data_IF_061771567142
#
_entry.id   IF_061771567142
#
_cell.length_a   1.000
_cell.length_b   1.000
_cell.length_c   1.000
_cell.angle_alpha   90.00
_cell.angle_beta   90.00
_cell.angle_gamma   90.00
#
_symmetry.space_group_name_H-M   'P 1'
#
loop_
_entity.id
_entity.type
_entity.pdbx_description
1 polymer ?
#
# COMPACT_ATOMS: atom_id res chain seq x y z
N UNK A 1 17.74 -95.50 -34.25
CA UNK A 1 16.52 -95.76 -35.14
C UNK A 1 16.03 -94.26 -35.33
N UNK A 2 15.46 -93.90 -36.63
CA UNK A 2 14.98 -92.41 -37.41
C UNK A 2 15.26 -91.66 -36.71
N UNK A 3 16.27 -90.50 -37.23
CA UNK A 3 15.97 -89.24 -38.42
C UNK A 3 14.84 -88.38 -38.26
N UNK A 4 15.10 -86.94 -38.35
CA UNK A 4 16.46 -86.36 -39.25
C UNK A 4 16.01 -85.45 -39.66
N UNK A 5 16.68 -84.11 -39.82
CA UNK A 5 16.39 -83.01 -40.29
C UNK A 5 17.07 -81.65 -39.81
N UNK A 6 18.37 -80.83 -40.19
CA UNK A 6 18.45 -79.64 -40.85
C UNK A 6 17.89 -78.63 -39.92
N UNK A 7 18.64 -77.74 -39.48
CA UNK A 7 19.32 -76.41 -39.98
C UNK A 7 18.44 -74.95 -40.02
N UNK A 8 18.40 -74.11 -39.39
CA UNK A 8 19.18 -73.02 -39.78
C UNK A 8 19.29 -71.75 -38.80
N UNK A 9 20.18 -71.02 -38.71
CA UNK A 9 20.29 -69.89 -38.06
C UNK A 9 19.49 -68.94 -37.96
N UNK A 10 19.21 -67.66 -37.27
CA UNK A 10 20.31 -66.50 -36.59
C UNK A 10 19.82 -66.14 -35.43
N UNK A 11 20.47 -65.84 -34.80
CA UNK A 11 20.78 -64.51 -34.47
C UNK A 11 20.20 -63.46 -33.04
N UNK A 12 20.40 -63.65 -31.92
CA UNK A 12 20.79 -62.06 -31.05
C UNK A 12 20.34 -62.47 -29.59
N UNK A 13 20.71 -62.73 -28.79
CA UNK A 13 20.87 -62.05 -27.55
C UNK A 13 22.39 -60.64 -27.36
N UNK A 14 21.78 -59.51 -26.09
CA UNK A 14 20.89 -59.83 -25.02
C UNK A 14 20.48 -58.23 -25.00
N UNK A 15 19.03 -58.46 -24.01
CA UNK A 15 18.85 -57.83 -22.70
C UNK A 15 19.41 -56.34 -22.54
N UNK A 16 18.11 -55.46 -22.77
CA UNK A 16 18.25 -54.37 -22.04
C UNK A 16 16.86 -53.76 -21.54
N UNK A 17 17.03 -53.22 -20.22
CA UNK A 17 16.15 -52.66 -19.18
C UNK A 17 14.83 -52.44 -19.66
N UNK A 18 14.09 -52.67 -18.22
CA UNK A 18 13.34 -52.14 -18.37
C UNK A 18 12.49 -50.91 -17.69
N UNK A 19 12.45 -49.46 -18.71
CA UNK A 19 12.05 -48.61 -18.66
C UNK A 19 10.77 -47.83 -19.41
N UNK A 20 10.00 -48.49 -19.74
CA UNK A 20 8.54 -48.13 -20.33
C UNK A 20 6.93 -48.78 -20.10
N UNK A 21 6.57 -48.82 -19.45
CA UNK A 21 5.19 -49.02 -19.44
C UNK A 21 4.28 -48.19 -18.36
N UNK A 22 4.23 -46.93 -18.16
CA UNK A 22 3.29 -46.28 -17.57
C UNK A 22 2.31 -45.05 -18.62
N UNK A 23 2.33 -44.95 -19.72
CA UNK A 23 1.92 -43.88 -20.88
C UNK A 23 0.75 -44.07 -20.41
N UNK A 24 -0.12 -43.80 -19.79
CA UNK A 24 -1.67 -43.28 -20.07
C UNK A 24 -2.31 -43.70 -18.42
N UNK A 25 -2.89 -42.93 -17.50
CA UNK A 25 -3.78 -42.27 -16.81
C UNK A 25 -3.40 -40.90 -15.72
N UNK A 26 -3.78 -40.01 -16.52
CA UNK A 26 -3.79 -38.82 -15.58
C UNK A 26 -4.28 -37.67 -16.03
N UNK A 27 -5.53 -37.68 -16.64
CA UNK A 27 -6.40 -36.78 -16.90
C UNK A 27 -6.42 -35.64 -15.72
N UNK A 28 -5.61 -34.82 -15.81
CA UNK A 28 -6.12 -33.66 -14.58
C UNK A 28 -6.05 -32.21 -15.68
N UNK A 29 -7.13 -32.05 -15.73
CA UNK A 29 -7.70 -30.72 -16.33
C UNK A 29 -6.45 -29.51 -16.04
N UNK A 30 -5.70 -29.49 -17.02
CA UNK A 30 -4.39 -28.24 -17.43
C UNK A 30 -6.18 -27.42 -17.94
N UNK A 31 -6.56 -26.48 -17.48
CA UNK A 31 -7.89 -25.49 -18.13
C UNK A 31 -6.31 -24.74 -18.28
N UNK A 32 -6.25 -24.43 -20.21
CA UNK A 32 -5.33 -24.06 -20.67
C UNK A 32 -6.09 -22.40 -21.16
N UNK A 33 -6.14 -22.07 -19.23
CA UNK A 33 -6.42 -20.45 -19.37
C UNK A 33 -5.18 -19.82 -20.28
N UNK A 34 -5.67 -19.06 -21.43
CA UNK A 34 -4.91 -18.59 -22.07
C UNK A 34 -3.79 -17.91 -21.18
N UNK A 35 -2.92 -17.95 -21.40
CA UNK A 35 -1.80 -16.84 -20.23
C UNK A 35 -2.05 -15.52 -21.00
N UNK A 36 -3.05 -14.75 -20.12
CA UNK A 36 -3.02 -12.78 -20.67
C UNK A 36 -1.84 -12.39 -19.99
N UNK A 37 -1.14 -12.16 -21.46
CA UNK A 37 0.19 -10.71 -21.35
C UNK A 37 -0.20 -9.42 -21.00
N UNK A 38 0.36 -9.14 -19.73
CA UNK A 38 0.59 -8.30 -19.07
C UNK A 38 1.24 -6.92 -20.09
N UNK A 39 0.69 -5.98 -20.54
CA UNK A 39 1.31 -4.60 -21.05
C UNK A 39 2.62 -4.46 -20.54
N UNK A 40 3.06 -4.56 -21.62
CA UNK A 40 5.11 -4.41 -21.66
C UNK A 40 4.90 -2.57 -21.48
N UNK A 41 6.80 -2.29 -20.88
CA UNK A 41 7.24 -0.71 -20.48
C UNK A 41 6.79 -0.58 -22.00
N UNK A 42 7.22 -0.92 -23.34
CA UNK A 42 7.38 -0.39 -24.23
C UNK A 42 6.55 -0.25 -25.23
N UNK A 43 5.05 -1.24 -24.99
CA UNK A 43 3.48 -1.12 -25.23
C UNK A 43 2.78 0.34 -24.32
N UNK A 44 3.22 0.44 -23.14
CA UNK A 44 3.10 1.52 -22.44
C UNK A 44 3.24 2.88 -22.87
N UNK A 45 4.62 2.90 -22.96
CA UNK A 45 5.19 4.22 -23.40
C UNK A 45 4.93 4.99 -25.29
N UNK A 46 4.50 3.56 -26.06
CA UNK A 46 3.54 3.93 -26.81
C UNK A 46 2.28 4.13 -26.98
N UNK A 47 1.67 3.90 -25.93
CA UNK A 47 0.34 4.40 -25.81
C UNK A 47 0.17 5.92 -25.09
N UNK A 48 1.25 6.05 -24.32
CA UNK A 48 1.16 7.18 -23.43
C UNK A 48 1.66 9.02 -24.36
N UNK A 49 2.72 8.33 -25.00
CA UNK A 49 3.53 9.67 -26.04
C UNK A 49 1.94 10.10 -26.72
N UNK A 50 1.66 9.76 -27.52
CA UNK A 50 0.11 10.36 -28.50
C UNK A 50 -0.60 10.80 -27.66
N UNK A 51 -0.94 10.65 -26.27
CA UNK A 51 -1.70 11.44 -25.51
C UNK A 51 -1.15 12.16 -24.80
N UNK A 52 -0.02 12.37 -23.97
CA UNK A 52 0.94 13.63 -24.00
C UNK A 52 0.81 14.14 -25.06
N UNK A 53 0.92 13.98 -26.24
CA UNK A 53 1.13 15.35 -27.00
C UNK A 53 -0.45 15.65 -27.39
N UNK A 54 -1.54 14.88 -27.62
CA UNK A 54 -2.90 15.86 -27.85
C UNK A 54 -3.25 16.33 -26.32
N UNK A 55 -2.69 16.36 -24.77
CA UNK A 55 -3.31 16.94 -23.88
C UNK A 55 -1.87 18.45 -23.98
N UNK A 56 -0.92 18.31 -24.68
CA UNK A 56 -0.05 19.14 -24.85
C UNK A 56 -0.67 20.19 -25.83
N UNK A 57 -0.94 19.76 -27.26
CA UNK A 57 -1.35 20.22 -28.03
C UNK A 57 -3.10 21.24 -27.94
N UNK A 58 -3.56 20.55 -27.23
CA UNK A 58 -5.01 21.00 -26.63
C UNK A 58 -4.40 22.12 -25.74
N UNK A 59 -4.09 22.07 -24.91
CA UNK A 59 -3.50 22.98 -23.81
C UNK A 59 -2.63 24.17 -24.52
N UNK A 60 -1.67 23.94 -25.61
CA UNK A 60 -1.44 24.94 -26.27
C UNK A 60 -2.37 25.64 -27.01
N UNK A 61 -3.67 25.06 -27.92
CA UNK A 61 -4.84 25.70 -28.79
C UNK A 61 -5.49 26.52 -27.69
N UNK A 62 -5.47 25.92 -26.43
CA UNK A 62 -6.58 26.90 -25.55
C UNK A 62 -5.45 28.08 -24.87
N UNK A 63 -4.55 28.19 -25.25
CA UNK A 63 -3.85 29.56 -25.28
C UNK A 63 -4.11 30.43 -26.02
N UNK A 64 -3.88 29.96 -27.72
CA UNK A 64 -3.85 30.97 -29.21
C UNK A 64 -5.58 31.26 -29.45
N UNK A 65 -6.23 30.19 -28.69
CA UNK A 65 -7.90 30.45 -29.29
C UNK A 65 -8.47 31.38 -28.08
N UNK A 66 -9.23 32.03 -28.41
CA UNK A 66 -9.86 32.78 -27.38
C UNK A 66 -11.86 32.33 -28.25
N UNK A 67 -12.57 33.14 -26.79
CA UNK A 67 -13.93 33.16 -27.25
C UNK A 67 -14.91 31.97 -27.51
N UNK A 68 -15.50 31.71 -28.54
CA UNK A 68 -16.42 30.25 -28.88
C UNK A 68 -15.61 29.35 -29.49
N UNK A 69 -14.62 29.88 -30.12
CA UNK A 69 -13.41 28.64 -30.95
C UNK A 69 -13.10 27.90 -29.62
N UNK A 70 -12.50 28.46 -28.54
CA UNK A 70 -12.10 27.63 -27.45
C UNK A 70 -12.93 26.96 -26.64
N UNK A 71 -14.11 27.48 -26.49
CA UNK A 71 -15.27 26.49 -26.03
C UNK A 71 -15.29 25.42 -27.11
N UNK A 72 -15.49 25.08 -28.34
CA UNK A 72 -15.72 24.23 -28.71
C UNK A 72 -14.24 23.13 -28.79
N UNK A 73 -13.15 23.58 -28.71
CA UNK A 73 -11.96 22.94 -28.78
C UNK A 73 -11.47 22.24 -27.88
N UNK A 74 -12.28 22.43 -26.67
CA UNK A 74 -12.36 22.30 -25.32
C UNK A 74 -12.92 20.85 -25.02
N UNK A 75 -14.57 20.95 -25.92
CA UNK A 75 -15.72 20.05 -25.69
C UNK A 75 -14.95 19.16 -26.51
N UNK A 76 -14.54 19.34 -27.88
CA UNK A 76 -13.97 18.85 -28.75
C UNK A 76 -12.58 17.48 -27.70
N UNK A 77 -11.78 18.59 -27.67
CA UNK A 77 -10.82 17.73 -26.55
C UNK A 77 -11.34 16.35 -25.61
N UNK A 78 -12.23 17.49 -24.87
CA UNK A 78 -12.87 16.17 -23.67
C UNK A 78 -13.66 14.99 -23.90
N UNK A 79 -14.52 15.11 -25.33
CA UNK A 79 -14.98 14.03 -26.44
C UNK A 79 -13.93 13.29 -26.53
N UNK A 80 -12.75 13.46 -27.09
CA UNK A 80 -11.40 12.29 -27.55
C UNK A 80 -10.84 11.62 -26.67
N UNK A 81 -11.01 12.50 -25.73
CA UNK A 81 -9.67 12.13 -24.29
C UNK A 81 -10.77 11.10 -23.08
N UNK A 82 -12.11 11.44 -23.83
CA UNK A 82 -13.04 10.14 -22.31
C UNK A 82 -13.15 9.38 -23.69
N UNK A 83 -13.21 9.18 -24.92
CA UNK A 83 -13.57 7.91 -25.85
C UNK A 83 -11.77 7.23 -25.61
N UNK A 84 -10.74 7.50 -25.86
CA UNK A 84 -9.48 7.50 -25.46
C UNK A 84 -9.47 6.98 -23.90
N UNK A 85 -10.00 7.22 -23.28
CA UNK A 85 -9.97 6.61 -21.48
C UNK A 85 -10.55 5.81 -21.49
N UNK A 86 -11.90 5.17 -22.59
CA UNK A 86 -13.17 4.13 -22.23
C UNK A 86 -11.81 3.38 -22.94
N UNK A 87 -11.48 3.53 -24.41
CA UNK A 87 -10.42 2.38 -25.00
C UNK A 87 -9.13 1.99 -24.41
N UNK A 88 -8.64 3.01 -23.60
CA UNK A 88 -7.53 2.11 -22.65
C UNK A 88 -7.99 1.09 -21.41
N UNK A 89 -9.19 1.60 -21.23
CA UNK A 89 -10.02 0.97 -19.55
C UNK A 89 -10.35 -0.66 -20.32
N UNK A 90 -10.36 -0.13 -21.34
CA UNK A 90 -11.16 -1.52 -21.79
C UNK A 90 -9.82 -2.54 -22.17
N UNK A 91 -8.46 -1.81 -22.96
CA UNK A 91 -7.30 -2.67 -23.02
C UNK A 91 -6.88 -2.95 -21.53
N UNK A 92 -7.09 -2.29 -20.28
CA UNK A 92 -6.83 -2.86 -19.22
C UNK A 92 -7.48 -4.06 -18.53
N UNK A 93 -8.51 -3.81 -18.80
CA UNK A 93 -9.81 -4.72 -18.36
C UNK A 93 -9.48 -6.29 -19.17
N UNK A 94 -9.21 -5.74 -20.57
CA UNK A 94 -9.20 -7.13 -21.26
C UNK A 94 -8.02 -8.19 -20.83
N UNK A 95 -7.06 -7.44 -20.67
CA UNK A 95 -5.39 -7.63 -20.21
C UNK A 95 -5.17 -8.13 -18.51
N UNK A 96 -6.20 -8.19 -17.86
CA UNK A 96 -6.21 -8.38 -16.44
C UNK A 96 -7.03 -9.63 -16.25
N UNK A 97 -6.89 -10.68 -15.17
CA UNK A 97 -7.85 -11.77 -14.73
C UNK A 97 -8.04 -11.51 -13.16
N UNK A 98 -8.96 -12.40 -12.96
CA UNK A 98 -9.23 -12.61 -11.23
C UNK A 98 -9.28 -11.32 -10.45
N UNK A 99 -9.19 -10.67 -9.49
CA UNK A 99 -9.35 -10.51 -8.36
C UNK A 99 -9.04 -8.82 -8.66
N UNK A 100 -8.00 -8.29 -9.33
CA UNK A 100 -7.85 -7.17 -10.35
C UNK A 100 -8.78 -6.81 -11.73
N UNK A 101 -9.12 -7.60 -11.84
CA UNK A 101 -10.42 -7.44 -12.73
C UNK A 101 -11.56 -6.78 -12.33
N UNK A 102 -11.82 -6.94 -10.81
CA UNK A 102 -12.93 -6.25 -10.27
C UNK A 102 -13.16 -4.60 -10.04
N UNK A 103 -12.07 -3.76 -9.51
CA UNK A 103 -11.79 -2.65 -9.37
C UNK A 103 -11.41 -2.32 -10.52
N UNK A 104 -11.25 -2.76 -11.86
CA UNK A 104 -10.46 -1.82 -13.26
C UNK A 104 -12.29 -2.49 -14.00
N UNK A 105 -13.04 -2.80 -13.63
CA UNK A 105 -14.70 -3.18 -14.39
C UNK A 105 -14.91 -2.01 -13.78
N UNK A 106 -14.95 -1.77 -12.47
CA UNK A 106 -16.16 -0.38 -11.53
C UNK A 106 -15.29 1.01 -12.38
N UNK A 107 -13.89 1.07 -11.89
CA UNK A 107 -13.21 2.10 -12.43
C UNK A 107 -13.50 2.46 -14.17
N UNK A 108 -13.35 1.45 -14.97
CA UNK A 108 -13.80 1.50 -16.22
C UNK A 108 -15.17 1.97 -16.58
N UNK A 109 -16.28 1.61 -15.71
CA UNK A 109 -17.67 2.47 -16.09
C UNK A 109 -17.83 3.56 -15.94
N UNK A 110 -16.67 4.39 -14.91
CA UNK A 110 -17.20 5.77 -14.70
C UNK A 110 -16.55 7.03 -16.11
N UNK A 111 -15.79 6.10 -16.84
CA UNK A 111 -15.64 7.28 -17.94
C UNK A 111 -16.20 6.64 -18.87
N UNK A 112 -17.09 5.59 -19.54
CA UNK A 112 -18.37 5.42 -19.99
C UNK A 112 -19.40 6.57 -19.69
N UNK A 113 -19.44 6.47 -18.73
CA UNK A 113 -20.94 7.83 -18.12
C UNK A 113 -20.86 9.35 -18.56
N UNK A 114 -19.28 9.39 -18.39
CA UNK A 114 -18.97 10.69 -19.00
C UNK A 114 -19.65 11.09 -20.74
N UNK A 115 -19.54 9.88 -21.51
CA UNK A 115 -19.45 10.38 -22.34
C UNK A 115 -20.90 11.13 -23.47
N UNK A 116 -22.11 11.03 -22.94
CA UNK A 116 -23.39 11.41 -23.46
C UNK A 116 -23.46 12.88 -23.08
N UNK A 117 -22.64 13.04 -21.49
CA UNK A 117 -22.44 14.63 -21.12
C UNK A 117 -21.30 15.30 -22.23
N UNK A 118 -20.07 15.06 -22.51
CA UNK A 118 -19.08 15.83 -23.77
C UNK A 118 -19.50 15.88 -24.86
N UNK A 119 -20.68 14.52 -25.22
CA UNK A 119 -21.33 15.05 -26.35
C UNK A 119 -22.47 15.99 -26.43
N UNK A 120 -23.15 16.11 -25.20
CA UNK A 120 -24.18 17.60 -25.14
C UNK A 120 -23.54 19.23 -24.80
N UNK A 121 -22.26 19.41 -23.92
CA UNK A 121 -21.61 19.96 -23.83
C UNK A 121 -20.65 20.60 -25.28
N UNK A 122 -20.61 19.95 -25.93
CA UNK A 122 -20.18 19.91 -27.65
C UNK A 122 -21.35 20.15 -28.70
N UNK A 123 -22.60 19.99 -28.14
CA UNK A 123 -23.71 20.54 -28.93
C UNK A 123 -23.72 21.71 -28.53
N UNK A 124 -23.76 22.10 -27.33
CA UNK A 124 -24.01 23.36 -26.32
C UNK A 124 -23.24 24.66 -27.07
N UNK A 125 -21.69 24.28 -26.86
CA UNK A 125 -20.53 24.90 -27.25
C UNK A 125 -20.81 25.72 -28.73
N UNK A 126 -21.05 24.46 -29.46
CA UNK A 126 -21.04 25.18 -31.00
C UNK A 126 -22.47 25.80 -31.17
N UNK A 127 -23.66 25.63 -30.68
CA UNK A 127 -25.10 26.30 -30.93
C UNK A 127 -24.75 27.87 -30.79
N UNK A 128 -23.65 28.56 -30.15
CA UNK A 128 -23.77 29.85 -30.33
C UNK A 128 -24.32 30.52 -28.95
N UNK A 129 -24.91 29.82 -28.10
CA UNK A 129 -26.14 30.58 -27.02
C UNK A 129 -24.94 30.95 -25.73
N UNK A 130 -25.06 32.42 -25.15
CA UNK A 130 -24.19 32.81 -24.62
C UNK A 130 -24.56 31.67 -23.19
N UNK A 131 -23.05 31.35 -22.55
CA UNK A 131 -22.86 30.23 -21.42
C UNK A 131 -23.25 30.72 -20.35
N UNK A 132 -24.57 30.27 -20.15
CA UNK A 132 -24.80 29.87 -18.16
C UNK A 132 -24.68 29.03 -18.29
N UNK A 133 -23.52 28.80 -17.49
CA UNK A 133 -23.27 27.28 -16.95
C UNK A 133 -24.38 27.10 -16.24
N UNK A 134 -25.45 26.09 -16.32
CA UNK A 134 -26.58 25.88 -14.99
C UNK A 134 -26.48 24.17 -14.73
N UNK A 135 -26.29 23.72 -13.87
CA UNK A 135 -26.53 22.22 -13.51
C UNK A 135 -27.88 22.22 -13.64
N UNK A 136 -28.60 21.06 -14.60
CA UNK A 136 -29.48 20.60 -14.97
C UNK A 136 -29.45 19.25 -14.04
N UNK A 137 -30.50 18.47 -13.81
CA UNK A 137 -30.31 16.83 -13.84
C UNK A 137 -29.58 16.36 -14.74
N UNK A 138 -29.80 16.31 -15.84
CA UNK A 138 -28.33 15.37 -16.62
C UNK A 138 -26.71 15.70 -15.99
N UNK A 139 -26.72 16.88 -15.76
CA UNK A 139 -25.19 17.03 -15.13
C UNK A 139 -25.14 16.00 -14.25
N UNK A 140 -26.23 15.65 -13.46
CA UNK A 140 -26.07 15.06 -12.44
C UNK A 140 -25.22 13.33 -12.71
N UNK A 141 -25.44 13.04 -14.22
CA UNK A 141 -24.78 11.91 -14.83
C UNK A 141 -23.36 11.78 -14.22
N UNK A 142 -22.81 12.92 -14.12
CA UNK A 142 -20.96 13.14 -13.58
C UNK A 142 -20.89 12.27 -13.20
N UNK A 143 -21.81 12.55 -11.72
CA UNK A 143 -21.27 11.87 -10.81
C UNK A 143 -21.43 10.92 -10.50
N UNK A 144 -21.93 9.74 -11.49
CA UNK A 144 -21.42 8.21 -11.78
C UNK A 144 -20.39 7.67 -11.74
N UNK A 145 -19.62 8.42 -12.28
CA UNK A 145 -17.67 8.53 -12.41
C UNK A 145 -17.67 8.34 -11.54
N UNK A 146 -17.65 9.33 -10.81
CA UNK A 146 -16.75 9.46 -9.35
C UNK A 146 -16.72 8.27 -7.84
N UNK A 147 -18.13 8.11 -8.47
CA UNK A 147 -18.76 7.02 -7.01
C UNK A 147 -18.01 5.90 -7.83
N UNK A 148 -18.39 5.50 -8.99
CA UNK A 148 -17.95 4.21 -9.55
C UNK A 148 -16.17 3.79 -9.13
N UNK A 149 -15.75 5.01 -9.58
CA UNK A 149 -13.91 5.25 -9.02
C UNK A 149 -14.06 4.45 -8.06
N UNK A 150 -14.30 5.69 -6.98
CA UNK A 150 -14.90 5.22 -5.33
C UNK A 150 -15.03 3.85 -4.80
N UNK A 151 -15.75 3.22 -5.64
CA UNK A 151 -15.73 1.89 -5.46
C UNK A 151 -14.99 0.90 -5.78
N UNK A 152 -14.61 1.10 -6.72
CA UNK A 152 -13.29 0.97 -7.51
C UNK A 152 -12.27 0.82 -6.44
N UNK A 153 -11.91 1.65 -6.08
CA UNK A 153 -10.78 1.99 -5.05
C UNK A 153 -10.66 1.06 -3.66
N UNK A 154 -12.08 1.00 -3.64
CA UNK A 154 -12.53 0.38 -2.44
C UNK A 154 -12.14 -1.54 -2.39
N UNK A 155 -12.62 -1.95 -3.69
CA UNK A 155 -12.19 -3.22 -4.25
C UNK A 155 -10.71 -3.67 -4.92
N UNK A 156 -10.05 -2.52 -4.79
CA UNK A 156 -8.92 -2.69 -4.97
C UNK A 156 -7.60 -3.54 -4.33
N UNK A 157 -7.37 -4.87 -4.58
CA UNK A 157 -6.41 -6.10 -3.78
C UNK A 157 -5.42 -5.02 -2.82
N UNK A 158 -5.74 -5.55 -1.49
CA UNK A 158 -4.85 -5.48 -0.60
C UNK A 158 -3.67 -5.84 -0.94
N UNK A 159 -2.48 -5.57 -0.06
CA UNK A 159 -1.17 -6.91 -0.51
C UNK A 159 -1.28 -7.80 0.28
N UNK A 160 -1.52 -9.32 0.21
CA UNK A 160 -1.93 -9.85 1.22
C UNK A 160 -0.43 -10.21 1.66
N UNK A 161 0.38 -10.29 2.47
CA UNK A 161 1.43 -10.37 3.34
C UNK A 161 1.64 -11.78 3.00
N UNK A 162 0.80 -12.40 2.51
CA UNK A 162 1.03 -14.33 2.07
C UNK A 162 1.58 -14.69 0.35
N UNK A 163 1.32 -13.60 -0.06
CA UNK A 163 1.88 -14.13 -1.68
C UNK A 163 3.16 -13.88 -2.17
N UNK A 164 4.26 -14.95 -1.59
CA UNK A 164 5.77 -15.16 -2.04
C UNK A 164 6.13 -16.58 -1.50
N UNK A 165 5.16 -17.75 -1.49
CA UNK A 165 5.75 -18.78 -1.28
C UNK A 165 4.46 -20.00 -2.09
N UNK A 166 4.51 -20.62 -2.90
CA UNK A 166 4.02 -22.38 -3.31
C UNK A 166 3.18 -22.48 -1.52
N UNK A 167 1.80 -22.71 -1.21
CA UNK A 167 1.34 -23.14 -0.15
C UNK A 167 1.33 -24.79 -0.47
N UNK A 168 2.52 -25.44 0.27
CA UNK A 168 2.43 -26.57 0.65
C UNK A 168 3.77 -26.92 1.68
N UNK A 169 3.36 -26.18 3.14
CA UNK A 169 4.18 -26.51 4.56
C UNK A 169 2.78 -26.22 5.58
N UNK A 170 2.89 -27.36 6.26
CA UNK A 170 1.98 -26.27 7.86
C UNK A 170 2.02 -25.28 8.59
N UNK A 171 1.02 -24.41 8.80
CA UNK A 171 1.82 -23.59 9.57
C UNK A 171 2.34 -24.11 10.52
N UNK A 172 4.15 -22.96 10.73
CA UNK A 172 4.77 -23.14 11.68
C UNK A 172 4.24 -22.28 12.90
N UNK A 173 4.46 -22.69 13.81
CA UNK A 173 3.75 -21.83 15.43
C UNK A 173 4.70 -20.84 15.54
N UNK A 174 4.74 -19.98 15.31
CA UNK A 174 4.73 -18.51 16.58
C UNK A 174 6.07 -18.05 15.96
N UNK A 175 6.30 -17.20 14.99
CA UNK A 175 7.38 -15.95 15.49
C UNK A 175 7.05 -14.82 14.19
N UNK A 176 5.73 -14.67 14.26
CA UNK A 176 5.77 -13.58 12.91
C UNK A 176 5.11 -12.79 13.88
N UNK A 177 5.46 -11.52 14.55
CA UNK A 177 5.35 -10.48 15.03
C UNK A 177 4.90 -9.78 13.82
N UNK A 178 3.45 -10.20 13.22
CA UNK A 178 2.88 -8.80 12.48
C UNK A 178 2.23 -7.73 13.41
N UNK A 179 2.92 -6.70 13.25
CA UNK A 179 1.84 -5.57 14.03
C UNK A 179 0.48 -5.66 13.53
N UNK A 180 -0.24 -5.89 14.37
CA UNK A 180 -1.70 -5.76 14.13
C UNK A 180 -1.64 -4.58 14.46
N UNK A 181 -2.04 -3.77 12.99
CA UNK A 181 -2.75 -1.84 13.62
C UNK A 181 -3.93 -1.92 13.66
N UNK A 182 -3.96 -1.45 14.92
CA UNK A 182 -5.30 -1.87 15.64
C UNK A 182 -6.26 -0.87 15.28
N UNK A 183 -7.71 -1.98 14.89
CA UNK A 183 -8.43 -1.72 13.81
C UNK A 183 -8.77 0.14 14.35
N UNK A 184 -8.47 0.44 15.74
CA UNK A 184 -8.61 1.52 16.45
C UNK A 184 -7.55 2.80 15.65
N UNK A 185 -6.68 2.13 15.27
CA UNK A 185 -5.93 3.39 15.00
C UNK A 185 -6.44 3.74 13.40
N UNK A 186 -6.32 2.55 13.16
CA UNK A 186 -7.24 2.66 11.72
C UNK A 186 -8.58 3.50 11.55
N UNK A 187 -8.93 3.14 12.12
CA UNK A 187 -10.63 3.87 12.50
C UNK A 187 -10.73 5.38 12.79
N UNK A 188 -9.35 5.76 13.56
CA UNK A 188 -9.29 7.46 14.12
C UNK A 188 -8.56 8.21 12.66
N UNK A 189 -7.35 7.44 12.41
CA UNK A 189 -6.99 7.95 10.91
C UNK A 189 -8.27 8.00 10.01
N UNK A 190 -8.88 7.14 9.25
CA UNK A 190 -9.47 7.49 8.58
C UNK A 190 -10.39 8.54 9.70
N UNK A 191 -11.50 8.49 10.43
CA UNK A 191 -11.72 10.18 10.83
C UNK A 191 -11.33 11.12 10.48
N UNK A 192 -10.17 11.06 10.98
CA UNK A 192 -8.72 12.27 10.71
C UNK A 192 -9.06 13.00 8.98
N UNK A 193 -8.85 11.45 8.23
CA UNK A 193 -8.92 12.03 6.79
C UNK A 193 -10.32 12.61 5.99
N UNK A 194 -10.98 11.87 7.09
CA UNK A 194 -12.56 12.39 6.74
C UNK A 194 -12.81 13.41 7.16
N UNK A 195 -12.45 14.12 8.57
CA UNK A 195 -12.89 15.29 9.06
C UNK A 195 -12.18 16.40 8.25
N UNK A 196 -10.94 16.16 7.82
CA UNK A 196 -9.72 16.68 7.25
C UNK A 196 -10.20 17.59 5.75
N UNK A 197 -10.56 16.61 5.00
CA UNK A 197 -11.24 16.65 4.11
C UNK A 197 -12.68 17.61 3.81
N UNK A 198 -13.47 17.45 4.51
CA UNK A 198 -14.38 17.69 4.81
C UNK A 198 -14.18 19.58 5.41
N UNK A 199 -13.34 19.54 6.03
CA UNK A 199 -12.86 21.09 6.31
C UNK A 199 -12.09 21.69 5.55
N UNK A 200 -11.06 21.58 4.66
CA UNK A 200 -10.79 21.51 3.13
C UNK A 200 -11.64 22.09 2.44
N UNK A 201 -12.42 20.97 1.66
CA UNK A 201 -13.90 21.64 1.13
C UNK A 201 -14.56 22.74 1.52
N UNK A 202 -14.79 23.23 2.64
CA UNK A 202 -15.63 23.59 3.44
C UNK A 202 -15.06 25.17 2.72
N UNK A 203 -13.42 25.54 3.16
CA UNK A 203 -12.95 26.81 3.25
C UNK A 203 -12.38 26.69 1.33
N UNK A 204 -12.33 25.69 0.61
CA UNK A 204 -12.33 25.81 -1.02
C UNK A 204 -13.78 26.24 -1.71
N UNK A 205 -14.57 25.50 -1.36
CA UNK A 205 -15.93 26.01 -2.05
C UNK A 205 -17.38 26.14 -1.07
N UNK A 206 -17.59 25.25 -0.12
CA UNK A 206 -18.89 24.77 0.64
C UNK A 206 -19.20 26.25 1.23
N UNK A 207 -18.42 26.90 1.78
CA UNK A 207 -18.15 28.14 2.23
C UNK A 207 -18.86 29.36 1.05
N UNK A 208 -18.19 29.42 0.14
CA UNK A 208 -18.72 30.25 -0.88
C UNK A 208 -20.46 29.89 -1.62
N UNK A 209 -20.66 28.45 -1.70
CA UNK A 209 -21.78 27.71 -1.91
C UNK A 209 -23.37 28.65 -1.05
N UNK A 210 -22.79 28.18 -0.09
CA UNK A 210 -23.63 28.47 1.12
C UNK A 210 -24.22 30.19 1.38
N UNK A 211 -23.26 31.32 0.97
CA UNK A 211 -23.51 32.35 0.40
C UNK A 211 -24.34 32.70 -0.37
N UNK A 212 -24.46 32.22 -1.68
CA UNK A 212 -25.08 32.56 -2.91
C UNK A 212 -26.56 32.24 -3.06
N UNK A 213 -26.92 33.01 -3.83
CA UNK A 213 -28.37 32.90 -4.08
C UNK A 213 -29.41 31.39 -4.83
N UNK A 214 -28.10 30.33 -5.11
CA UNK A 214 -28.47 29.66 -6.38
C UNK A 214 -29.40 28.36 -5.00
N UNK A 215 -30.48 28.16 -5.65
CA UNK A 215 -31.24 27.36 -4.64
C UNK A 215 -32.01 26.04 -5.39
N UNK A 216 -32.72 25.18 -5.04
CA UNK A 216 -33.10 23.78 -6.14
C UNK A 216 -31.97 22.77 -6.40
N UNK A 217 -32.32 22.46 -7.61
CA UNK A 217 -31.38 21.00 -7.83
C UNK A 217 -30.26 21.25 -8.22
N UNK A 218 -30.00 22.54 -8.86
CA UNK A 218 -28.78 22.63 -9.28
C UNK A 218 -27.83 23.03 -8.13
N UNK A 219 -28.03 23.88 -6.45
CA UNK A 219 -27.26 23.70 -5.58
C UNK A 219 -27.00 22.02 -5.18
N UNK A 220 -28.07 21.36 -5.14
CA UNK A 220 -28.03 19.90 -4.65
C UNK A 220 -27.08 19.03 -5.40
N UNK A 221 -26.70 19.41 -6.81
CA UNK A 221 -25.79 19.29 -7.98
C UNK A 221 -24.44 19.72 -7.21
N UNK A 222 -24.35 20.58 -7.01
CA UNK A 222 -22.85 21.48 -6.56
C UNK A 222 -22.80 20.91 -5.59
N UNK A 223 -23.47 20.62 -4.29
CA UNK A 223 -23.06 20.01 -3.13
C UNK A 223 -22.12 18.62 -3.75
N UNK A 224 -23.32 17.39 -4.02
CA UNK A 224 -22.52 16.29 -4.84
C UNK A 224 -21.61 16.37 -5.29
N UNK A 225 -21.05 16.90 -6.11
CA UNK A 225 -19.82 17.21 -6.46
C UNK A 225 -18.54 17.49 -5.88
N UNK A 226 -18.61 18.32 -4.82
CA UNK A 226 -17.99 18.77 -4.01
C UNK A 226 -17.62 17.85 -3.01
N UNK A 227 -18.60 16.79 -3.01
CA UNK A 227 -18.62 15.62 -1.47
C UNK A 227 -18.21 14.33 -2.49
N UNK A 228 -18.64 14.33 -3.71
CA UNK A 228 -18.05 13.39 -4.17
C UNK A 228 -16.51 13.43 -4.76
N UNK A 229 -15.90 14.77 -5.33
CA UNK A 229 -14.94 14.78 -5.07
C UNK A 229 -13.69 14.76 -4.03
N UNK A 230 -14.17 14.90 -3.06
CA UNK A 230 -13.66 14.96 -1.47
C UNK A 230 -13.56 13.41 -1.52
N UNK A 231 -14.54 12.58 -1.80
CA UNK A 231 -14.80 11.34 -1.10
C UNK A 231 -13.38 10.26 -2.60
N UNK A 232 -13.56 10.65 -3.05
CA UNK A 232 -12.44 10.18 -3.98
C UNK A 232 -11.00 10.61 -3.47
N UNK A 233 -10.66 11.31 -3.06
CA UNK A 233 -9.69 11.90 -2.50
C UNK A 233 -9.13 11.07 -0.88
N UNK A 234 -10.57 11.23 0.02
CA UNK A 234 -10.56 10.21 1.05
C UNK A 234 -9.96 8.77 0.93
N UNK A 235 -10.48 8.01 -0.51
CA UNK A 235 -10.67 6.94 -0.57
C UNK A 235 -9.17 6.52 -0.85
N UNK A 236 -8.26 7.58 -1.44
CA UNK A 236 -6.89 6.84 -2.18
C UNK A 236 -6.11 7.30 -1.41
N UNK A 237 -6.37 7.98 -0.28
CA UNK A 237 -5.53 8.38 0.77
C UNK A 237 -5.50 6.79 1.94
N UNK A 238 -6.03 6.51 2.07
CA UNK A 238 -6.69 5.10 2.64
C UNK A 238 -6.25 4.14 1.91
N UNK A 239 -6.27 3.81 0.71
CA UNK A 239 -6.17 2.77 -0.12
C UNK A 239 -4.56 2.97 -0.17
N UNK A 240 -3.40 4.11 -0.26
CA UNK A 240 -2.51 4.36 -0.09
C UNK A 240 -1.66 4.17 1.35
N UNK A 241 -2.24 4.93 2.39
CA UNK A 241 -1.63 4.56 3.26
C UNK A 241 -1.68 2.80 3.87
N UNK A 242 -3.02 2.45 3.83
CA UNK A 242 -3.00 1.35 4.48
C UNK A 242 -3.52 0.06 3.67
N UNK A 243 -3.28 0.01 2.22
CA UNK A 243 -3.80 -1.23 1.47
C UNK A 243 -2.19 -2.05 0.74
N UNK A 244 -1.27 -0.55 0.82
CA UNK A 244 -0.07 -0.58 -0.11
C UNK A 244 -0.13 -1.49 -0.81
N UNK A 245 -0.34 -0.98 -2.09
CA UNK A 245 -0.73 -1.27 -3.68
C UNK A 245 1.10 -1.77 -4.23
N UNK A 246 1.27 -2.96 -4.74
CA UNK A 246 2.60 -3.19 -5.15
C UNK A 246 3.59 -2.17 -6.04
N UNK A 247 2.39 -1.62 -6.77
CA UNK A 247 2.34 -0.57 -7.88
C UNK A 247 2.66 0.58 -7.81
N UNK A 248 3.60 1.39 -7.31
CA UNK A 248 3.81 2.66 -6.99
C UNK A 248 3.70 3.66 -8.09
N UNK A 249 4.25 3.24 -8.94
CA UNK A 249 3.64 3.71 -10.48
C UNK A 249 1.92 4.10 -10.83
N UNK A 250 1.51 2.96 -10.36
CA UNK A 250 0.24 2.54 -10.87
C UNK A 250 -0.58 3.99 -10.05
N UNK A 251 -0.41 3.80 -8.46
CA UNK A 251 -0.62 4.58 -7.62
C UNK A 251 -0.60 6.25 -7.88
N UNK A 252 0.94 6.37 -7.99
CA UNK A 252 0.97 7.55 -8.65
C UNK A 252 0.10 8.55 -9.91
N UNK A 253 -0.48 7.68 -10.72
CA UNK A 253 -0.55 8.27 -12.05
C UNK A 253 -2.11 8.22 -11.30
N UNK A 254 -2.79 7.69 -10.69
CA UNK A 254 -3.98 7.57 -9.97
C UNK A 254 -4.31 8.75 -9.08
N UNK A 255 -3.44 8.55 -8.16
CA UNK A 255 -3.32 9.91 -7.40
C UNK A 255 -3.14 11.11 -8.35
N UNK A 256 -3.00 11.55 -9.04
CA UNK A 256 -2.14 12.36 -9.88
C UNK A 256 -3.64 13.05 -10.76
N UNK A 257 -4.43 11.81 -11.40
CA UNK A 257 -5.46 11.79 -12.13
C UNK A 257 -6.63 11.88 -11.28
N UNK A 258 -7.15 11.41 -9.83
CA UNK A 258 -8.27 11.95 -9.19
C UNK A 258 -7.93 13.63 -8.55
N UNK A 259 -6.54 13.91 -8.45
CA UNK A 259 -6.27 15.17 -8.11
C UNK A 259 -6.46 16.05 -9.14
N UNK A 260 -5.96 15.85 -10.71
CA UNK A 260 -6.39 16.62 -11.62
C UNK A 260 -7.83 16.52 -11.97
N UNK A 261 -9.07 15.74 -11.69
CA UNK A 261 -9.92 15.56 -11.47
C UNK A 261 -10.83 16.74 -10.58
N UNK A 262 -10.33 16.33 -9.12
CA UNK A 262 -10.81 17.19 -8.44
C UNK A 262 -10.61 18.72 -8.24
N UNK A 263 -9.59 19.17 -8.77
CA UNK A 263 -9.46 20.59 -9.21
C UNK A 263 -9.94 20.95 -10.35
N UNK A 264 -10.60 20.36 -11.37
CA UNK A 264 -11.06 20.91 -12.58
C UNK A 264 -12.92 20.39 -12.13
N UNK A 265 -13.18 19.79 -11.08
CA UNK A 265 -14.70 20.16 -10.65
C UNK A 265 -14.74 20.78 -9.78
N UNK A 266 -13.74 21.73 -9.19
CA UNK A 266 -13.83 22.72 -8.17
C UNK A 266 -13.90 23.95 -9.12
N UNK A 267 -13.44 24.02 -10.44
CA UNK A 267 -13.15 24.96 -11.74
C UNK A 267 -14.82 25.18 -11.98
N UNK A 268 -15.32 24.08 -12.46
CA UNK A 268 -16.88 23.76 -12.99
C UNK A 268 -17.60 24.69 -11.96
N UNK A 269 -17.98 23.78 -10.87
CA UNK A 269 -18.76 24.42 -10.02
C UNK A 269 -18.79 26.06 -9.36
N UNK A 270 -17.46 26.43 -9.79
CA UNK A 270 -17.41 28.00 -9.09
C UNK A 270 -17.96 28.47 -10.65
N UNK A 271 -17.90 28.14 -11.96
CA UNK A 271 -18.32 28.98 -13.15
C UNK A 271 -19.60 28.51 -12.78
N UNK A 272 -20.10 27.77 -12.40
CA UNK A 272 -21.73 27.62 -12.35
C UNK A 272 -22.65 28.50 -11.69
N UNK A 273 -21.93 29.69 -10.53
CA UNK A 273 -22.31 30.07 -9.59
C UNK A 273 -22.28 31.60 -10.20
N UNK A 274 -24.07 32.19 -9.84
CA UNK A 274 -24.03 33.38 -10.52
C UNK A 274 -23.10 34.71 -9.92
N UNK A 275 -22.29 35.10 -10.66
CA UNK A 275 -21.60 36.42 -10.30
C UNK A 275 -20.05 36.16 -10.22
N UNK A 276 -18.55 37.02 -10.90
CA UNK A 276 -17.96 36.79 -10.88
C UNK A 276 -16.98 36.02 -11.95
N UNK A 277 -17.17 35.39 -12.54
CA UNK A 277 -16.02 34.57 -13.07
C UNK A 277 -16.61 34.43 -15.29
N UNK A 278 -16.61 35.40 -15.90
CA UNK A 278 -17.23 34.79 -17.32
C UNK A 278 -16.62 33.61 -17.81
N UNK A 279 -17.23 32.73 -18.19
CA UNK A 279 -16.38 31.48 -18.69
C UNK A 279 -15.79 31.81 -20.29
N UNK A 280 -15.61 32.99 -20.46
CA UNK A 280 -14.82 33.10 -21.72
C UNK A 280 -13.82 34.37 -21.63
N UNK A 281 -13.48 34.64 -20.32
CA UNK A 281 -12.16 34.92 -19.55
C UNK A 281 -11.15 34.50 -19.00
N UNK A 282 -11.63 33.16 -18.21
CA UNK A 282 -10.74 32.47 -17.36
C UNK A 282 -10.10 31.55 -18.43
N UNK A 283 -8.57 31.78 -17.84
CA UNK A 283 -7.83 30.86 -18.22
C UNK A 283 -8.30 29.04 -17.70
N UNK A 284 -7.95 28.08 -18.25
CA UNK A 284 -8.96 27.12 -18.70
C UNK A 284 -8.45 25.94 -17.38
N UNK A 285 -9.24 26.37 -16.59
CA UNK A 285 -9.03 25.35 -15.12
C UNK A 285 -9.46 24.19 -14.93
N UNK A 286 -10.04 23.43 -16.60
CA UNK A 286 -10.63 22.56 -16.49
C UNK A 286 -10.02 21.24 -17.28
N UNK A 287 -8.76 21.65 -17.48
CA UNK A 287 -8.04 20.83 -18.32
C UNK A 287 -7.67 19.43 -17.96
N UNK A 288 -7.88 19.13 -16.35
CA UNK A 288 -8.13 18.14 -15.44
C UNK A 288 -9.26 17.39 -15.76
N UNK A 289 -10.52 17.89 -15.99
CA UNK A 289 -11.58 16.62 -16.02
C UNK A 289 -11.27 15.96 -18.01
N UNK A 290 -10.70 16.70 -18.62
CA UNK A 290 -9.67 15.68 -19.74
C UNK A 290 -8.58 14.73 -19.57
N UNK A 291 -7.43 15.38 -18.48
CA UNK A 291 -6.51 14.49 -18.41
C UNK A 291 -6.75 13.80 -16.88
N UNK A 292 -7.91 14.23 -16.38
CA UNK A 292 -7.52 13.10 -14.80
C UNK A 292 -8.06 11.59 -15.47
N UNK A 293 -9.07 11.36 -16.13
CA UNK A 293 -9.28 10.24 -16.19
C UNK A 293 -8.26 9.52 -16.94
N UNK A 294 -7.66 10.29 -18.10
CA UNK A 294 -6.98 9.27 -18.99
C UNK A 294 -5.51 8.92 -17.89
N UNK A 295 -5.22 9.69 -17.03
CA UNK A 295 -4.30 9.31 -15.90
C UNK A 295 -4.48 7.95 -14.95
N UNK A 296 -5.98 8.48 -14.81
CA UNK A 296 -6.53 6.35 -14.02
C UNK A 296 -6.53 5.56 -14.95
N UNK A 297 -7.10 5.32 -16.55
CA UNK A 297 -6.75 4.50 -17.12
C UNK A 297 -5.43 4.32 -17.66
N UNK A 298 -4.54 5.43 -17.28
CA UNK A 298 -3.09 4.36 -17.43
C UNK A 298 -2.60 3.93 -16.14
N UNK A 299 -3.07 4.93 -15.08
CA UNK A 299 -2.65 3.83 -13.73
C UNK A 299 -3.54 2.15 -14.05
N UNK A 300 -4.54 2.15 -14.58
CA UNK A 300 -5.10 0.77 -15.02
C UNK A 300 -3.91 0.08 -15.66
N UNK A 301 -3.12 0.26 -17.10
CA UNK A 301 -2.53 -0.28 -17.81
C UNK A 301 -1.21 -0.34 -17.42
N UNK A 302 -0.45 0.41 -16.25
CA UNK A 302 0.75 0.92 -15.82
C UNK A 302 1.47 -0.87 -15.79
N UNK A 303 2.50 -0.91 -16.32
CA UNK A 303 3.03 -2.13 -16.55
C UNK A 303 3.71 -2.70 -14.69
N UNK A 304 3.76 -3.64 -14.30
CA UNK A 304 4.09 -3.67 -12.68
C UNK A 304 5.36 -4.25 -12.97
N UNK A 305 6.36 -3.65 -12.09
CA UNK A 305 8.08 -4.03 -11.63
C UNK A 305 8.17 -5.30 -11.16
N UNK A 306 8.36 -6.35 -11.99
CA UNK A 306 8.85 -7.74 -11.02
C UNK A 306 10.05 -7.58 -10.34
N UNK A 307 10.13 -7.76 -8.87
CA UNK A 307 11.03 -7.39 -8.71
C UNK A 307 12.52 -8.75 -9.30
N UNK A 308 13.31 -8.47 -9.45
CA UNK A 308 14.52 -9.30 -9.81
C UNK A 308 14.58 -10.60 -9.11
N UNK A 309 14.35 -11.98 -9.28
CA UNK A 309 14.42 -12.83 -8.26
C UNK A 309 15.65 -13.07 -7.63
N UNK A 310 15.77 -13.11 -6.28
CA UNK A 310 17.29 -13.34 -5.80
C UNK A 310 17.46 -14.76 -6.48
N UNK A 311 18.76 -14.44 -6.98
CA UNK A 311 19.70 -15.61 -7.37
C UNK A 311 19.54 -16.88 -6.59
N UNK A 312 18.95 -17.84 -7.90
CA UNK A 312 18.83 -19.08 -6.49
C UNK A 312 20.15 -19.74 -5.91
N UNK A 313 20.23 -19.62 -4.50
CA UNK A 313 21.02 -20.20 -3.56
C UNK A 313 21.66 -21.41 -4.38
N UNK A 314 23.17 -21.48 -4.81
CA UNK A 314 23.62 -22.71 -5.58
C UNK A 314 24.87 -22.03 -5.99
N UNK A 315 25.00 -20.77 -6.58
CA UNK A 315 26.11 -20.45 -6.80
C UNK A 315 26.75 -19.98 -5.66
N UNK A 316 27.84 -20.31 -4.88
CA UNK A 316 28.70 -20.40 -4.18
C UNK A 316 29.49 -18.87 -3.80
N UNK A 317 28.95 -18.09 -4.40
CA UNK A 317 29.67 -16.37 -4.07
C UNK A 317 28.73 -16.14 -3.13
N UNK A 318 29.80 -15.62 -1.78
CA UNK A 318 29.19 -15.09 -0.45
C UNK A 318 28.27 -13.78 -0.84
N UNK A 319 27.18 -13.50 0.23
CA UNK A 319 26.36 -12.22 -0.79
C UNK A 319 27.08 -10.66 -0.28
N UNK A 320 27.72 -10.28 -1.46
CA UNK A 320 28.39 -9.14 -1.18
C UNK A 320 27.71 -8.00 -0.63
N UNK A 321 27.94 -7.87 0.80
CA UNK A 321 26.78 -6.85 1.58
C UNK A 321 26.74 -5.11 0.55
N UNK A 322 26.07 -5.70 -0.35
CA UNK A 322 25.52 -4.08 -1.08
C UNK A 322 25.06 -3.12 0.02
N UNK A 323 25.42 -2.25 0.04
CA UNK A 323 24.43 -1.04 1.25
C UNK A 323 22.64 -0.58 0.73
N UNK A 324 22.66 -1.11 1.00
CA UNK A 324 20.87 -1.46 0.38
C UNK A 324 20.41 0.35 1.04
N UNK A 325 20.64 1.39 0.20
CA UNK A 325 20.29 2.53 0.88
C UNK A 325 19.01 2.77 1.66
N UNK A 326 18.02 3.03 2.54
CA UNK A 326 17.62 3.33 3.25
C UNK A 326 16.07 3.22 2.95
N UNK A 327 15.50 2.38 2.26
CA UNK A 327 13.96 2.27 1.85
C UNK A 327 13.24 3.19 2.63
N UNK A 328 13.05 4.78 1.93
CA UNK A 328 12.93 6.13 2.40
C UNK A 328 10.72 5.45 2.38
N UNK A 329 10.15 4.50 1.27
CA UNK A 329 8.96 4.28 0.96
C UNK A 329 7.72 3.82 2.31
N UNK A 330 8.13 3.38 3.59
CA UNK A 330 7.48 2.68 4.36
C UNK A 330 7.22 4.26 5.58
N UNK A 331 8.00 4.98 5.41
CA UNK A 331 8.21 6.28 6.13
C UNK A 331 7.04 7.34 5.56
N UNK A 332 7.24 7.07 3.93
CA UNK A 332 6.41 7.63 3.00
C UNK A 332 4.96 7.80 3.28
N UNK A 333 4.49 6.37 3.44
CA UNK A 333 3.32 5.69 3.94
C UNK A 333 2.80 5.99 5.07
N UNK A 334 3.39 5.78 6.17
CA UNK A 334 3.13 6.45 7.21
C UNK A 334 3.10 7.76 7.87
N UNK A 335 3.25 8.81 7.14
CA UNK A 335 3.12 10.21 7.01
C UNK A 335 1.46 10.68 6.04
N UNK A 336 1.23 9.99 5.08
CA UNK A 336 0.36 10.22 4.24
C UNK A 336 -0.93 10.33 4.64
N UNK A 337 -1.61 10.14 6.16
CA UNK A 337 -3.11 10.42 6.54
C UNK A 337 -2.71 11.78 6.89
N UNK A 338 -1.77 11.79 7.28
CA UNK A 338 -1.31 13.56 7.73
C UNK A 338 -1.38 14.70 7.10
N UNK A 339 -1.08 14.42 5.88
CA UNK A 339 -0.92 15.30 4.37
C UNK A 339 -2.52 16.44 4.67
N UNK A 340 -4.12 15.74 4.63
CA UNK A 340 -4.92 15.87 4.84
C UNK A 340 -4.83 17.34 5.89
N UNK A 341 -4.36 16.53 7.17
CA UNK A 341 -4.44 17.47 8.50
C UNK A 341 -4.18 18.29 8.60
N UNK A 342 -2.43 18.55 7.92
CA UNK A 342 -1.45 19.58 7.48
C UNK A 342 -2.24 20.81 6.74
N UNK A 343 -3.04 20.53 6.15
CA UNK A 343 -2.88 21.13 4.95
C UNK A 343 -4.72 21.68 5.91
N UNK A 344 -5.76 21.19 6.27
CA UNK A 344 -6.83 21.45 7.03
C UNK A 344 -6.31 22.48 7.92
N UNK A 345 -5.47 22.01 9.55
CA UNK A 345 -5.08 22.84 10.12
C UNK A 345 -4.32 23.76 9.72
N UNK A 346 -3.56 24.47 8.85
CA UNK A 346 -2.91 25.32 7.75
C UNK A 346 -4.03 26.80 7.69
N UNK A 347 -5.04 25.76 6.77
CA UNK A 347 -6.50 26.80 6.42
C UNK A 347 -7.11 27.28 7.22
N UNK A 348 -7.12 26.27 8.92
CA UNK A 348 -8.02 26.91 9.96
C UNK A 348 -7.04 28.31 10.72
N UNK A 349 -5.70 27.82 10.89
CA UNK A 349 -4.71 28.92 11.36
C UNK A 349 -4.90 30.04 10.82
N UNK A 350 -4.75 29.67 9.14
CA UNK A 350 -4.62 31.04 8.28
C UNK A 350 -6.01 32.03 8.33
N UNK A 351 -7.48 31.18 8.13
CA UNK A 351 -8.05 31.74 8.73
C UNK A 351 -8.70 32.69 9.73
N UNK A 352 -8.38 31.77 11.00
CA UNK A 352 -8.25 33.05 12.40
C UNK A 352 -7.55 33.62 12.65
N UNK A 353 -6.07 33.59 11.68
CA UNK A 353 -4.93 35.00 12.25
C UNK A 353 -5.84 36.09 10.82
N UNK A 354 -6.30 35.82 9.78
CA UNK A 354 -6.87 37.10 9.13
C UNK A 354 -7.78 37.26 9.54
N UNK A 355 -9.12 36.42 9.99
CA UNK A 355 -10.25 37.11 10.43
C UNK A 355 -10.33 37.30 11.63
N UNK A 356 -9.55 37.65 12.79
CA UNK A 356 -9.34 37.52 14.33
C UNK A 356 -10.34 36.43 15.11
N UNK A 357 -10.96 35.88 14.36
CA UNK A 357 -12.13 34.32 14.74
C UNK A 357 -12.29 33.72 14.34
N UNK A 358 -12.70 32.11 14.63
CA UNK A 358 -13.39 31.01 14.07
C UNK A 358 -14.81 31.17 14.12
N UNK A 359 -15.66 31.26 13.56
CA UNK A 359 -17.21 31.62 13.61
C UNK A 359 -18.00 30.24 12.35
N UNK A 360 -19.25 29.91 13.22
CA UNK A 360 -20.07 29.23 12.75
C UNK A 360 -19.47 27.28 12.57
N UNK A 361 -19.81 26.71 11.50
CA UNK A 361 -19.52 24.83 10.99
C UNK A 361 -17.61 24.73 11.43
N UNK A 362 -16.84 25.87 10.77
CA UNK A 362 -15.41 25.45 11.11
C UNK A 362 -15.03 25.70 12.26
N UNK A 363 -15.31 26.16 13.41
CA UNK A 363 -15.21 26.19 15.01
C UNK A 363 -15.27 24.70 15.13
N UNK A 364 -16.66 24.49 15.06
CA UNK A 364 -16.61 23.11 15.72
C UNK A 364 -16.19 21.56 14.58
N UNK A 365 -15.93 22.09 13.64
CA UNK A 365 -15.33 20.77 12.80
C UNK A 365 -13.43 21.18 13.47
N UNK A 366 -13.07 22.65 13.58
CA UNK A 366 -11.66 22.37 14.36
C UNK A 366 -11.28 21.65 15.31
N UNK A 367 -12.16 22.14 16.43
CA UNK A 367 -12.29 21.57 17.82
C UNK A 367 -12.81 20.15 17.59
N UNK A 368 -13.55 19.33 17.02
CA UNK A 368 -13.22 18.45 16.50
C UNK A 368 -12.08 17.56 16.09
N UNK A 369 -11.30 18.11 15.23
CA UNK A 369 -10.59 17.69 14.62
C UNK A 369 -9.21 17.44 15.58
N UNK A 370 -9.20 18.53 16.87
CA UNK A 370 -8.12 18.44 17.31
C UNK A 370 -8.45 17.44 18.99
N UNK A 371 -10.00 17.61 18.97
CA UNK A 371 -10.12 16.40 20.03
C UNK A 371 -9.72 14.77 19.31
N UNK A 372 -9.85 14.97 18.19
CA UNK A 372 -9.84 13.15 17.51
C UNK A 372 -8.16 12.96 16.96
N UNK A 373 -7.32 14.19 16.53
CA UNK A 373 -5.66 14.49 16.91
C UNK A 373 -5.44 13.54 18.53
N UNK A 374 -5.84 14.53 19.63
CA UNK A 374 -5.96 14.60 20.62
C UNK A 374 -6.04 12.70 21.03
N UNK A 375 -6.82 12.59 20.58
CA UNK A 375 -7.61 10.63 21.68
C UNK A 375 -6.41 9.98 20.49
N UNK A 376 -5.80 9.97 18.90
CA UNK A 376 -5.65 9.36 18.47
C UNK A 376 -3.89 9.01 18.64
N UNK A 377 -3.47 10.46 18.99
CA UNK A 377 -2.19 10.30 20.01
C UNK A 377 -2.05 9.74 21.29
N UNK A 378 -2.99 10.03 22.46
CA UNK A 378 -3.15 8.97 23.37
C UNK A 378 -2.99 7.40 23.26
N UNK A 379 -3.88 6.62 21.96
CA UNK A 379 -4.18 5.72 21.86
C UNK A 379 -2.86 5.09 21.31
N UNK A 380 -1.75 5.98 20.24
CA UNK A 380 -0.72 5.99 19.53
C UNK A 380 0.79 5.72 20.46
N UNK A 381 0.65 6.47 21.88
CA UNK A 381 1.36 7.07 22.82
C UNK A 381 1.38 5.36 23.74
N UNK A 382 -0.18 4.92 23.83
CA UNK A 382 -0.23 3.62 24.77
C UNK A 382 0.21 2.66 23.75
N UNK A 383 -0.11 2.47 23.05
CA UNK A 383 0.18 1.09 22.30
C UNK A 383 2.16 1.47 22.29
N UNK A 384 2.38 2.41 21.91
CA UNK A 384 4.31 2.39 21.05
C UNK A 384 4.78 1.83 22.68
N UNK A 385 4.29 2.66 24.04
CA UNK A 385 4.86 2.17 25.23
C UNK A 385 4.67 0.91 25.57
N UNK A 386 3.35 -0.23 24.88
CA UNK A 386 3.67 -1.28 25.64
C UNK A 386 4.01 -2.32 24.44
N UNK A 387 4.45 -1.73 23.51
CA UNK A 387 5.56 -2.26 22.36
C UNK A 387 6.81 -2.35 22.86
N UNK A 388 6.76 -0.80 23.63
CA UNK A 388 8.39 -0.76 23.66
C UNK A 388 8.97 -1.72 25.16
N UNK A 389 7.98 -2.20 25.82
CA UNK A 389 7.98 -2.96 27.17
C UNK A 389 8.15 -4.33 26.82
N UNK A 390 7.15 -4.96 26.08
CA UNK A 390 7.52 -5.81 25.20
C UNK A 390 8.89 -6.53 25.07
N UNK A 391 9.35 -5.34 23.51
CA UNK A 391 10.41 -5.48 23.32
C UNK A 391 11.88 -5.44 24.60
N UNK A 392 11.49 -4.92 25.27
CA UNK A 392 12.63 -4.34 26.60
C UNK A 392 12.60 -6.18 27.26
N UNK A 393 11.11 -7.34 27.40
CA UNK A 393 11.19 -8.15 28.00
C UNK A 393 11.25 -9.01 27.41
N UNK A 394 11.29 -8.94 25.88
CA UNK A 394 11.73 -10.10 24.98
C UNK A 394 13.38 -9.95 25.14
N UNK A 395 14.15 -8.63 24.32
CA UNK A 395 14.95 -9.03 24.87
C UNK A 395 15.69 -9.16 26.16
N UNK A 396 15.34 -9.17 27.10
CA UNK A 396 16.39 -9.03 28.37
C UNK A 396 15.85 -11.23 28.33
N UNK A 397 15.08 -11.77 28.15
CA UNK A 397 14.46 -12.93 28.13
C UNK A 397 15.83 -13.41 27.07
N UNK A 398 15.68 -13.28 26.02
CA UNK A 398 16.95 -13.56 24.92
C UNK A 398 18.41 -13.49 25.52
N UNK A 399 18.64 -12.26 26.50
CA UNK A 399 20.23 -12.01 27.37
C UNK A 399 19.80 -12.96 28.20
N UNK A 400 19.02 -13.23 29.29
CA UNK A 400 19.00 -14.37 30.08
C UNK A 400 19.71 -15.77 29.59
N UNK A 401 19.00 -15.87 28.23
CA UNK A 401 19.15 -17.27 27.77
C UNK A 401 20.37 -17.60 27.08
N UNK A 402 20.96 -16.08 26.96
CA UNK A 402 22.31 -16.19 26.32
C UNK A 402 23.39 -16.20 27.35
N UNK A 403 22.60 -15.93 28.32
CA UNK A 403 24.04 -15.35 29.57
C UNK A 403 24.69 -16.37 30.26
N UNK A 404 23.06 -17.45 30.53
CA UNK A 404 22.89 -18.40 31.27
C UNK A 404 22.46 -19.74 31.00
N UNK A 405 23.29 -20.49 31.52
CA UNK A 405 22.89 -22.19 31.47
C UNK A 405 21.38 -22.92 31.62
N UNK A 406 20.47 -23.18 30.47
CA UNK A 406 19.05 -23.98 30.26
C UNK A 406 18.70 -24.74 31.61
N UNK A 407 19.92 -25.84 32.02
CA UNK A 407 19.33 -26.33 33.04
C UNK A 407 19.62 -26.42 34.37
N UNK A 408 20.86 -25.26 34.41
CA UNK A 408 21.21 -25.26 36.09
C UNK A 408 20.80 -23.45 36.38
N UNK A 409 20.62 -23.15 35.65
CA UNK A 409 20.41 -21.57 35.78
C UNK A 409 21.62 -20.91 36.16
N UNK A 410 22.66 -21.14 35.97
CA UNK A 410 23.77 -19.84 36.63
C UNK A 410 24.43 -19.89 35.39
N UNK A 411 25.17 -18.55 35.34
CA UNK A 411 26.09 -18.10 34.18
C UNK A 411 27.00 -19.36 33.63
N UNK A 412 26.46 -19.07 32.21
CA UNK A 412 26.96 -19.79 31.23
C UNK A 412 28.41 -19.64 30.99
N UNK A 413 29.44 -20.53 29.96
CA UNK A 413 30.49 -20.14 29.86
C UNK A 413 30.88 -18.84 29.08
N UNK A 414 30.27 -18.04 27.96
CA UNK A 414 29.98 -17.11 27.34
C UNK A 414 30.30 -15.70 29.02
N UNK A 415 29.39 -15.46 29.25
CA UNK A 415 28.62 -14.34 30.72
C UNK A 415 30.10 -15.17 31.69
N UNK A 416 30.64 -16.02 32.10
CA UNK A 416 31.81 -16.52 32.88
C UNK A 416 33.20 -15.53 32.30
N UNK A 417 33.61 -16.05 30.69
CA UNK A 417 34.86 -15.38 30.23
C UNK A 417 34.54 -13.68 30.14
N UNK A 418 33.25 -13.20 29.91
CA UNK A 418 33.15 -11.48 29.75
C UNK A 418 33.55 -11.39 31.23
N UNK A 419 32.36 -11.75 32.47
CA UNK A 419 32.91 -11.18 33.43
C UNK A 419 34.53 -11.40 33.82
N UNK A 420 35.15 -12.70 34.08
CA UNK A 420 36.52 -12.71 34.10
C UNK A 420 37.33 -11.48 33.30
N UNK A 421 37.54 -11.49 32.18
CA UNK A 421 37.94 -10.18 31.61
C UNK A 421 38.25 -9.09 32.31
N UNK A 422 36.56 -8.81 32.36
CA UNK A 422 36.47 -7.54 33.31
C UNK A 422 36.84 -7.00 34.62
N UNK A 423 36.70 -8.52 35.46
CA UNK A 423 37.18 -8.56 36.82
C UNK A 423 39.09 -8.26 36.47
N UNK A 424 39.73 -8.94 35.54
CA UNK A 424 41.54 -8.65 35.17
C UNK A 424 41.50 -7.48 35.04
N UNK A 425 40.85 -7.29 33.95
CA UNK A 425 41.06 -5.60 33.96
C UNK A 425 40.81 -4.90 34.94
N UNK A 426 39.46 -4.74 35.60
CA UNK A 426 39.67 -3.82 36.63
C UNK A 426 41.15 -4.41 38.08
N UNK A 427 41.50 -6.05 38.15
CA UNK A 427 42.95 -5.87 38.68
C UNK A 427 44.33 -4.88 38.22
N UNK A 428 44.20 -5.14 36.78
CA UNK A 428 45.40 -4.27 36.35
C UNK A 428 45.56 -3.00 36.58
N UNK A 429 44.04 -2.22 36.41
CA UNK A 429 43.67 -0.47 36.41
C UNK A 429 43.38 -0.38 38.25
N UNK A 430 43.26 -1.08 38.96
CA UNK A 430 42.76 -0.72 40.25
C UNK A 430 43.24 -1.01 41.45
N UNK A 431 44.18 -2.59 41.50
CA UNK A 431 44.66 -3.49 42.27
C UNK A 431 43.60 -4.21 42.65
N UNK A 432 42.65 -4.69 42.40
CA UNK A 432 41.29 -5.66 43.08
C UNK A 432 42.18 -6.74 43.00
N UNK A 433 42.18 -7.50 43.78
CA UNK A 433 42.78 -9.08 43.17
C UNK A 433 41.53 -9.51 43.17
N UNK A 434 41.83 -10.78 42.26
CA UNK A 434 40.58 -11.73 41.32
C UNK A 434 41.03 -13.32 41.92
N UNK A 435 40.04 -14.23 42.02
CA UNK A 435 39.85 -15.37 42.45
C UNK A 435 39.30 -16.31 41.91
N UNK A 436 39.80 -17.07 41.16
CA UNK A 436 39.15 -18.64 40.17
C UNK A 436 39.02 -19.75 40.62
N UNK A 437 37.92 -19.93 41.26
CA UNK A 437 37.87 -22.01 41.85
C UNK A 437 37.60 -22.41 40.43
N UNK A 438 37.76 -23.67 40.15
CA UNK A 438 37.48 -24.85 38.98
C UNK A 438 37.24 -26.09 40.22
N UNK A 439 36.20 -26.28 39.90
CA UNK A 439 35.61 -27.52 40.63
C UNK A 439 34.81 -28.82 39.62
N UNK A 440 34.93 -29.99 40.02
CA UNK A 440 34.15 -30.62 39.28
C UNK A 440 33.23 -31.93 40.19
N UNK A 441 31.86 -33.03 39.89
CA UNK A 441 31.68 -33.45 40.12
C UNK A 441 32.28 -34.90 40.74
N UNK A 442 32.45 -35.66 41.34
CA UNK A 442 33.23 -37.18 41.28
C UNK A 442 32.45 -37.99 40.76
N UNK A 443 32.53 -39.01 39.85
CA UNK A 443 32.23 -39.99 39.56
C UNK A 443 30.40 -39.70 38.84
N UNK A 444 30.18 -38.59 38.68
CA UNK A 444 29.02 -38.05 37.42
C UNK A 444 28.80 -39.23 36.61
N UNK A 445 29.49 -39.20 35.56
CA UNK A 445 28.73 -40.33 34.93
C UNK A 445 28.86 -41.93 35.58
N UNK A 446 28.95 -42.60 36.41
CA UNK A 446 28.09 -43.63 36.99
C UNK A 446 27.08 -43.20 37.41
N UNK A 447 26.62 -42.19 37.77
CA UNK A 447 25.07 -41.41 38.11
C UNK A 447 24.44 -41.71 37.09
N UNK A 448 24.38 -41.19 36.01
CA UNK A 448 23.85 -41.40 35.04
C UNK A 448 24.01 -42.60 34.21
N UNK A 449 24.96 -43.17 34.59
CA UNK A 449 24.78 -44.46 33.98
C UNK A 449 23.57 -45.65 34.78
N UNK A 450 23.96 -45.44 36.11
CA UNK A 450 22.87 -46.14 37.53
C UNK A 450 21.73 -45.35 36.96
N UNK A 451 21.46 -44.57 37.22
CA UNK A 451 20.16 -43.86 37.61
C UNK A 451 19.38 -43.06 36.28
N UNK A 452 20.10 -43.14 34.86
CA UNK A 452 19.65 -42.23 33.85
C UNK A 452 19.80 -40.88 33.87
N UNK A 453 19.78 -40.27 32.63
CA UNK A 453 19.99 -38.95 32.70
C UNK A 453 19.55 -37.91 33.04
N UNK A 454 17.63 -38.34 33.51
CA UNK A 454 16.89 -37.70 34.10
C UNK A 454 17.47 -37.14 35.69
N UNK A 455 18.13 -38.21 36.53
CA UNK A 455 18.87 -38.45 37.68
C UNK A 455 19.89 -37.49 37.69
N UNK A 456 20.95 -37.43 36.83
CA UNK A 456 22.19 -36.81 36.55
C UNK A 456 21.47 -34.98 36.28
N UNK A 457 20.59 -34.61 35.93
CA UNK A 457 20.31 -33.26 35.32
C UNK A 457 19.92 -32.86 37.15
N UNK A 458 18.54 -33.63 37.75
CA UNK A 458 18.54 -33.61 39.36
C UNK A 458 19.73 -33.11 40.09
N UNK A 459 21.21 -33.67 39.75
CA UNK A 459 21.80 -33.38 40.87
C UNK A 459 22.56 -32.29 40.10
N UNK A 460 22.91 -32.11 38.98
CA UNK A 460 23.48 -30.73 38.63
C UNK A 460 22.25 -29.66 39.05
N UNK A 461 21.37 -29.45 39.31
CA UNK A 461 20.18 -28.39 39.35
C UNK A 461 20.43 -28.47 41.21
N UNK A 462 20.72 -29.81 41.63
CA UNK A 462 21.01 -29.31 42.86
C UNK A 462 22.09 -28.60 43.58
N UNK A 463 23.41 -29.31 42.82
CA UNK A 463 24.50 -28.85 42.85
C UNK A 463 24.50 -27.19 42.84
N UNK A 464 24.14 -26.90 41.82
CA UNK A 464 23.74 -25.45 41.25
C UNK A 464 23.06 -24.62 42.57
N UNK A 465 22.25 -24.74 43.02
CA UNK A 465 21.31 -24.17 44.36
C UNK A 465 22.52 -24.30 45.88
N UNK A 466 23.27 -25.82 46.10
CA UNK A 466 24.28 -25.73 46.67
C UNK A 466 25.39 -24.76 46.77
N UNK A 467 25.79 -24.39 45.26
CA UNK A 467 26.63 -23.04 45.33
C UNK A 467 26.41 -21.98 45.75
N UNK A 468 24.85 -21.57 44.52
CA UNK A 468 24.47 -20.33 44.70
C UNK A 468 24.60 -19.89 45.95
N UNK A 469 23.93 -20.85 47.20
CA UNK A 469 24.06 -20.72 48.48
C UNK A 469 25.19 -20.36 49.16
N UNK A 470 26.54 -20.89 49.04
CA UNK A 470 27.97 -20.98 49.34
C UNK A 470 28.53 -19.87 49.23
N UNK A 471 28.22 -18.91 48.24
CA UNK A 471 28.73 -17.67 47.43
C UNK A 471 27.79 -16.45 47.97
N UNK A 472 28.58 -15.39 47.66
CA UNK A 472 28.38 -14.05 48.26
C UNK A 472 27.90 -13.32 46.97
N UNK A 473 26.75 -12.23 47.18
CA UNK A 473 25.95 -12.20 45.96
C UNK A 473 26.80 -11.64 44.71
N UNK A 474 28.33 -10.71 45.17
CA UNK A 474 28.81 -10.62 44.71
C UNK A 474 30.07 -11.21 43.59
N UNK A 475 30.03 -12.62 44.27
CA UNK A 475 30.62 -13.19 43.46
C UNK A 475 29.75 -14.25 42.25
N UNK A 476 30.36 -14.70 40.93
CA UNK A 476 29.33 -15.36 39.93
C UNK A 476 28.90 -16.71 40.01
#
# INVERSE_FOLDING_TARGET
MEDGGIETRADRTPRRDDSNRAGAAGGTNAVCGAQVRPVTERTFYVLFAPVLTLLALSAAGQLVLSGQPRLIAQAATMLICSVVTTSLAMIGIVRTRGVDRRWRLLVAAGPLSSIPAAIEWTIQYSSGNPVTLKFTPIEGLFLLAPILTTAGLICMPAASVADGRPTRAPPQPATRWTPRYSHTIITLDSLLIVLSMLLIAWYAQLRYLTRTVVSGTSFIIAVAFILTAAMMLVVLILVAAFRQPHNGRALALLACGILATAVSETALVRLSLPGEVDVQATLPQWIGAAAGPLLVAFAMIAPERVPAQPPLRGSGTAPTRRHRRPDIRPWLHAYLPYLPLSVAAALVLATAVRNGALRGLPLYLAIGLATLVSLRQIVSVTENRRLVADVKLAHHRLQYQADHDGLTGLANRALFTRELEHAVTAHRDRGRPVVVLFCDIDHFKTVNDTHGHHAGDQLLRTVAARLHTAVRQDDL
#
